data_IF_446667787475
#
_entry.id   IF_446667787475
#
_cell.length_a   1.000
_cell.length_b   1.000
_cell.length_c   1.000
_cell.angle_alpha   90.00
_cell.angle_beta   90.00
_cell.angle_gamma   90.00
#
_symmetry.space_group_name_H-M   'P 1'
#
loop_
_entity.id
_entity.type
_entity.pdbx_description
1 polymer ?
#
# COMPACT_ATOMS: atom_id res chain seq x y z
N UNK A 1 -14.06 -7.16 -14.28
CA UNK A 1 -13.56 -6.46 -13.96
C UNK A 1 -12.20 -6.69 -13.20
N UNK A 2 -10.69 -6.25 -13.83
CA UNK A 2 -10.11 -6.82 -13.33
C UNK A 2 -9.43 -6.42 -11.84
N UNK A 3 -8.77 -7.41 -11.22
CA UNK A 3 -8.66 -7.36 -9.63
C UNK A 3 -7.32 -6.88 -9.24
N UNK A 4 -7.03 -5.54 -8.33
CA UNK A 4 -5.60 -4.98 -8.25
C UNK A 4 -5.94 -4.76 -6.79
N UNK A 5 -4.18 -4.86 -6.11
CA UNK A 5 -4.22 -4.56 -4.77
C UNK A 5 -3.74 -3.04 -5.02
N UNK A 6 -4.03 -2.56 -3.67
CA UNK A 6 -2.90 -0.94 -3.67
C UNK A 6 -1.91 -1.13 -2.51
N UNK A 7 -0.94 -0.78 -2.31
CA UNK A 7 0.18 -0.89 -0.95
C UNK A 7 0.47 0.82 -1.09
N UNK A 8 1.10 1.44 0.06
CA UNK A 8 0.61 2.44 0.56
C UNK A 8 -0.25 3.79 0.07
N UNK A 9 -1.28 3.22 0.00
CA UNK A 9 -2.43 3.63 -0.55
C UNK A 9 -2.86 4.53 -0.32
N UNK A 10 -2.13 5.57 0.71
CA UNK A 10 -2.82 6.91 1.24
C UNK A 10 -3.94 7.24 1.04
N UNK A 11 -4.74 8.17 0.85
CA UNK A 11 -5.97 8.08 0.70
C UNK A 11 -7.10 7.95 -0.05
N UNK A 12 -6.32 6.74 -1.22
CA UNK A 12 -6.95 6.27 -2.34
C UNK A 12 -6.73 7.43 -3.36
N UNK A 13 -5.57 7.75 -3.93
CA UNK A 13 -5.89 8.87 -4.96
C UNK A 13 -5.28 7.51 -6.76
N UNK A 14 -4.48 6.85 -6.40
CA UNK A 14 -4.10 6.03 -7.22
C UNK A 14 -5.57 4.89 -7.43
N UNK A 15 -6.07 4.47 -7.02
CA UNK A 15 -7.07 3.32 -6.40
C UNK A 15 -8.75 4.43 -7.14
N UNK A 16 -8.17 5.52 -7.47
CA UNK A 16 -9.94 6.03 -7.45
C UNK A 16 -9.22 6.22 -9.00
N UNK A 17 -7.83 6.57 -9.42
CA UNK A 17 -7.58 6.56 -11.16
C UNK A 17 -7.92 5.11 -11.62
N UNK A 18 -8.08 3.94 -11.04
CA UNK A 18 -7.81 2.41 -11.55
C UNK A 18 -9.35 2.43 -11.64
N UNK A 19 -10.25 2.64 -10.51
CA UNK A 19 -11.93 2.27 -10.29
C UNK A 19 -12.22 3.05 -11.69
N UNK A 20 -11.64 4.31 -12.47
CA UNK A 20 -12.13 5.03 -14.02
C UNK A 20 -11.54 4.33 -14.34
N UNK A 21 -10.71 3.16 -14.48
CA UNK A 21 -9.78 2.76 -15.72
C UNK A 21 -10.58 1.13 -15.65
N UNK A 22 -11.66 0.99 -14.87
CA UNK A 22 -12.48 -0.52 -15.12
C UNK A 22 -11.84 -1.23 -13.98
N UNK A 23 -10.80 -0.59 -13.80
CA UNK A 23 -10.26 -2.03 -12.31
C UNK A 23 -11.18 -1.96 -10.75
N UNK A 24 -10.83 -3.13 -10.24
CA UNK A 24 -11.01 -3.17 -9.02
C UNK A 24 -10.34 -3.19 -8.02
N UNK A 25 -9.65 -2.28 -7.16
CA UNK A 25 -8.77 -2.78 -6.23
C UNK A 25 -9.88 -3.33 -4.75
N UNK A 26 -9.32 -4.58 -4.69
CA UNK A 26 -9.74 -5.69 -3.83
C UNK A 26 -9.26 -5.24 -2.46
N UNK A 27 -8.12 -4.83 -2.03
CA UNK A 27 -7.39 -4.47 -1.02
C UNK A 27 -6.59 -3.61 -0.76
N UNK A 28 -6.40 -2.94 0.01
CA UNK A 28 -5.63 -1.64 0.48
C UNK A 28 -4.51 -1.53 1.55
N UNK A 29 -3.42 -1.56 1.51
CA UNK A 29 -2.23 -1.44 2.43
C UNK A 29 -1.78 0.07 3.01
N UNK A 30 -2.44 0.42 3.63
CA UNK A 30 -2.22 2.11 4.15
C UNK A 30 -1.75 2.16 6.14
N UNK A 31 -0.79 2.93 6.37
CA UNK A 31 -0.41 2.59 7.70
C UNK A 31 -1.21 3.84 8.51
N UNK A 32 -0.70 4.85 7.99
CA UNK A 32 -1.47 5.95 8.26
C UNK A 32 -2.64 5.63 8.40
N UNK A 33 -3.46 6.03 9.55
CA UNK A 33 -5.03 5.30 9.75
C UNK A 33 -6.02 6.69 9.38
N UNK A 34 -5.40 7.93 9.17
CA UNK A 34 -6.36 8.93 8.82
C UNK A 34 -6.73 9.07 7.54
N UNK A 35 -5.42 8.77 6.43
CA UNK A 35 -5.33 8.19 5.15
C UNK A 35 -5.85 7.13 4.76
N UNK A 36 -5.97 5.80 5.69
CA UNK A 36 -7.11 4.71 5.39
C UNK A 36 -8.44 4.93 6.13
N UNK A 37 -8.95 5.97 6.47
CA UNK A 37 -10.01 6.24 6.56
C UNK A 37 -10.67 6.82 5.79
N UNK A 38 -9.96 7.79 5.36
CA UNK A 38 -10.29 8.84 4.34
C UNK A 38 -10.47 8.00 2.83
N UNK A 39 -9.42 6.50 2.70
CA UNK A 39 -9.91 5.83 1.66
C UNK A 39 -10.70 4.88 2.08
N UNK A 40 -11.15 4.51 2.49
CA UNK A 40 -12.74 3.35 3.30
C UNK A 40 -13.69 4.38 3.40
N UNK A 41 -13.47 5.51 3.60
CA UNK A 41 -15.08 6.67 2.97
C UNK A 41 -14.77 6.62 1.56
N UNK A 42 -14.32 6.60 0.69
CA UNK A 42 -14.31 7.02 -0.86
C UNK A 42 -14.29 5.72 -1.38
N UNK A 43 -14.03 4.20 -0.96
CA UNK A 43 -13.48 3.09 -1.58
C UNK A 43 -14.59 2.13 -0.83
N UNK A 44 -15.92 2.04 -0.69
CA UNK A 44 -16.53 1.11 0.57
C UNK A 44 -16.26 -0.17 0.19
N UNK A 45 -15.67 -0.72 -1.27
CA UNK A 45 -15.78 -1.89 -1.26
C UNK A 45 -14.64 -2.42 -1.60
N UNK A 46 -13.43 -1.73 -0.92
CA UNK A 46 -12.13 -2.06 -0.82
C UNK A 46 -11.76 -2.69 0.77
N UNK A 47 -11.17 -3.45 1.09
CA UNK A 47 -10.69 -3.79 1.91
C UNK A 47 -9.07 -2.99 2.71
N UNK A 48 -9.22 -2.49 3.69
CA UNK A 48 -8.25 -1.52 3.83
C UNK A 48 -7.80 -2.11 5.17
N UNK A 49 -6.15 -2.38 5.24
CA UNK A 49 -5.41 -2.61 6.63
C UNK A 49 -4.54 -1.46 6.83
N UNK A 50 -4.39 -0.83 8.24
CA UNK A 50 -3.51 -0.16 8.63
C UNK A 50 -2.21 -1.04 9.41
N UNK A 51 -1.98 -2.08 8.72
CA UNK A 51 -0.65 -3.33 9.49
C UNK A 51 0.27 -2.27 8.27
N UNK A 52 1.01 -2.14 9.18
CA UNK A 52 2.89 -2.24 8.21
C UNK A 52 3.32 -2.93 7.51
N UNK A 53 3.68 -3.00 6.57
CA UNK A 53 3.49 -3.92 5.60
C UNK A 53 5.03 -4.45 5.67
N UNK A 54 5.97 -4.11 6.67
CA UNK A 54 6.61 -5.13 7.04
C UNK A 54 6.61 -6.10 8.36
N UNK A 55 4.85 -5.76 8.90
CA UNK A 55 4.73 -7.08 9.63
C UNK A 55 3.44 -7.68 8.70
N UNK A 56 3.55 -7.52 7.61
CA UNK A 56 2.18 -8.23 6.43
C UNK A 56 2.84 -9.65 6.21
N UNK A 57 2.47 -10.55 7.23
CA UNK A 57 3.09 -11.86 7.16
C UNK A 57 2.74 -12.83 5.73
N UNK A 58 3.33 -13.60 5.09
CA UNK A 58 3.36 -14.65 4.32
C UNK A 58 1.43 -15.30 3.86
N UNK A 59 1.40 -15.03 5.45
CA UNK A 59 0.27 -16.17 5.85
C UNK A 59 -1.09 -15.28 5.31
N UNK A 60 -0.95 -13.66 5.46
CA UNK A 60 -2.00 -12.82 5.17
C UNK A 60 -2.11 -13.01 3.52
N UNK A 61 -0.87 -13.14 2.70
CA UNK A 61 -0.65 -12.96 1.68
C UNK A 61 -1.54 -14.04 0.66
N UNK A 62 -1.43 -14.91 1.66
CA UNK A 62 -1.79 -16.72 1.14
C UNK A 62 -3.50 -16.43 1.35
N UNK A 63 -3.55 -16.14 2.46
CA UNK A 63 -5.16 -15.83 2.29
C UNK A 63 -5.79 -15.02 1.62
N UNK A 64 -4.83 -13.79 1.21
CA UNK A 64 -5.65 -13.03 0.44
C UNK A 64 -5.44 -13.22 -1.28
N UNK A 65 -5.12 -14.35 -1.57
CA UNK A 65 -4.47 -14.85 -2.75
C UNK A 65 -5.74 -15.52 -2.95
N UNK A 66 -5.91 -16.33 -1.94
CA UNK A 66 -7.00 -17.54 -1.90
C UNK A 66 -8.38 -16.76 -1.82
N UNK A 67 -8.00 -15.86 -1.35
CA UNK A 67 -9.49 -15.22 -1.15
C UNK A 67 -10.09 -14.21 -2.63
N UNK A 68 -9.11 -13.48 -3.18
CA UNK A 68 -9.61 -13.40 -4.56
C UNK A 68 -9.26 -14.19 -5.97
N UNK A 69 -8.61 -15.23 -5.91
CA UNK A 69 -8.05 -16.10 -6.65
C UNK A 69 -7.50 -15.28 -7.64
N UNK A 70 -7.25 -14.92 -8.31
CA UNK A 70 -7.58 -13.94 -9.47
C UNK A 70 -6.55 -12.12 -9.21
N UNK A 71 -5.62 -12.19 -8.89
CA UNK A 71 -5.06 -10.63 -9.06
C UNK A 71 -4.19 -10.47 -10.51
N UNK A 72 -4.57 -9.15 -11.22
CA UNK A 72 -3.79 -8.44 -12.31
C UNK A 72 -2.58 -7.75 -12.02
N UNK A 73 -2.78 -7.30 -10.88
CA UNK A 73 -1.78 -6.05 -10.54
C UNK A 73 -1.70 -5.66 -9.44
N UNK A 74 -0.27 -5.23 -8.79
CA UNK A 74 0.06 -4.60 -7.60
C UNK A 74 0.53 -2.95 -8.06
N UNK A 75 -0.11 -2.02 -7.55
CA UNK A 75 -0.14 -0.58 -7.34
C UNK A 75 0.93 -0.45 -6.16
N UNK A 76 1.75 0.36 -6.13
CA UNK A 76 2.48 0.39 -4.61
C UNK A 76 3.43 2.04 -4.82
N UNK A 77 3.23 2.93 -3.90
CA UNK A 77 3.07 4.26 -4.04
C UNK A 77 4.21 4.59 -2.73
N UNK A 78 5.03 3.98 -3.31
CA UNK A 78 6.53 3.98 -1.72
C UNK A 78 6.87 5.63 -1.31
N UNK A 79 6.52 6.29 -0.34
CA UNK A 79 7.22 7.58 0.03
C UNK A 79 8.28 7.87 -0.85
N UNK A 80 8.24 9.20 -1.81
CA UNK A 80 9.10 9.57 -2.19
C UNK A 80 9.92 10.75 -0.90
N UNK A 81 11.11 9.87 -0.48
CA UNK A 81 11.85 10.68 0.67
C UNK A 81 12.87 10.19 0.05
N UNK A 82 13.14 11.74 -0.07
CA UNK A 82 14.98 12.40 -0.59
C UNK A 82 16.04 11.86 0.56
N UNK A 83 16.72 11.15 -0.35
CA UNK A 83 17.97 11.02 0.25
C UNK A 83 19.23 12.11 0.11
N UNK A 84 18.87 12.92 1.26
CA UNK A 84 18.76 14.18 1.36
C UNK A 84 20.69 13.48 2.46
N UNK A 85 21.69 13.70 1.98
CA UNK A 85 22.82 13.47 2.32
C UNK A 85 23.58 14.35 3.32
N UNK A 86 22.15 15.89 4.33
CA UNK A 86 22.67 16.10 4.76
C UNK A 86 22.74 16.44 6.26
N UNK A 87 22.65 15.07 6.60
CA UNK A 87 22.50 14.45 8.71
C UNK A 87 24.14 13.17 8.69
N UNK A 88 25.23 14.07 8.88
CA UNK A 88 26.36 12.58 9.10
C UNK A 88 25.83 12.69 10.77
N UNK A 89 25.60 11.70 10.84
CA UNK A 89 25.70 11.09 12.24
C UNK A 89 24.24 11.50 12.55
N UNK A 90 23.22 10.15 12.85
CA UNK A 90 22.66 9.04 13.49
C UNK A 90 22.26 7.98 12.84
N UNK A 91 22.39 6.90 13.75
CA UNK A 91 22.34 5.45 13.39
C UNK A 91 21.01 5.60 12.06
N UNK A 92 21.88 4.95 11.02
CA UNK A 92 20.98 4.46 10.41
C UNK A 92 20.23 3.25 10.50
N UNK A 93 18.84 3.40 11.70
CA UNK A 93 18.08 2.43 12.47
C UNK A 93 16.92 2.73 11.90
N UNK A 94 16.40 1.89 11.00
CA UNK A 94 15.18 1.53 10.95
C UNK A 94 14.12 2.99 10.41
N UNK A 95 14.52 3.94 9.86
CA UNK A 95 12.66 4.72 9.07
C UNK A 95 12.51 4.51 8.07
N UNK A 96 11.89 4.85 7.48
CA UNK A 96 10.77 5.02 6.67
C UNK A 96 11.81 4.73 5.22
N UNK A 97 12.44 5.25 5.44
CA UNK A 97 13.83 5.65 4.36
C UNK A 97 14.32 4.11 3.51
N UNK A 98 14.38 2.98 4.30
CA UNK A 98 14.60 1.46 3.82
C UNK A 98 13.76 0.63 3.32
N UNK A 99 12.39 0.76 3.25
CA UNK A 99 11.51 0.33 2.41
C UNK A 99 11.56 -0.37 1.12
N UNK A 100 12.32 0.52 -0.25
CA UNK A 100 12.38 0.20 -1.26
C UNK A 100 14.01 0.27 -1.60
N UNK A 101 14.55 0.43 -0.83
CA UNK A 101 16.37 0.58 -1.00
C UNK A 101 17.56 -0.24 -1.43
N UNK A 102 16.30 -1.34 -1.21
CA UNK A 102 16.83 -2.68 -2.08
C UNK A 102 16.58 -3.20 -3.44
N UNK A 103 15.73 -2.77 -4.33
CA UNK A 103 15.24 -2.76 -5.41
C UNK A 103 16.86 -2.45 -6.29
#
# INVERSE_FOLDING_TARGET
MKKIIDLFAGAGGFSAGFEMAEYKTVFALEKDEWAAQTYQQNHKNTLVSTVDIRKFSDLEVKNLLKKYEKIEGIIAEPPCQSFSYAEKNKELRWTWQNLFTLC
#
